data_IF_202123402076
#
_entry.id   IF_202123402076
#
_cell.length_a   1.000
_cell.length_b   1.000
_cell.length_c   1.000
_cell.angle_alpha   90.00
_cell.angle_beta   90.00
_cell.angle_gamma   90.00
#
_symmetry.space_group_name_H-M   'P 1'
#
loop_
_entity.id
_entity.type
_entity.pdbx_description
1 polymer ?
#
# COMPACT_ATOMS: atom_id res chain seq x y z
N UNK A 1 84.43 25.27 101.89
CA UNK A 1 85.10 25.22 100.71
C UNK A 1 84.19 26.03 100.11
N UNK A 2 84.40 27.48 99.01
CA UNK A 2 83.76 27.55 97.87
C UNK A 2 83.87 27.52 97.04
N UNK A 3 83.00 26.39 96.20
CA UNK A 3 82.82 26.27 95.16
C UNK A 3 81.54 25.19 94.53
N UNK A 4 80.84 26.08 94.17
CA UNK A 4 79.33 25.47 93.32
C UNK A 4 78.21 26.47 93.19
N UNK A 5 78.55 27.80 93.63
CA UNK A 5 77.37 28.67 93.42
C UNK A 5 76.98 29.37 92.35
N UNK A 6 78.36 29.09 91.25
CA UNK A 6 78.12 29.38 89.36
C UNK A 6 77.08 28.21 88.85
N UNK A 7 77.39 27.23 88.96
CA UNK A 7 77.04 26.03 88.07
C UNK A 7 75.03 25.84 88.32
N UNK A 8 74.98 26.44 89.48
CA UNK A 8 73.69 26.27 89.49
C UNK A 8 72.42 27.31 88.83
N UNK A 9 72.99 28.43 89.07
CA UNK A 9 72.50 29.38 88.22
C UNK A 9 72.65 29.23 86.54
N UNK A 10 73.42 28.24 85.86
CA UNK A 10 73.34 28.49 84.58
C UNK A 10 72.56 27.49 83.93
N UNK A 11 72.51 26.61 84.85
CA UNK A 11 71.40 25.78 84.46
C UNK A 11 70.06 25.90 84.75
N UNK A 12 69.65 26.62 85.41
CA UNK A 12 68.34 27.35 85.68
C UNK A 12 67.86 27.74 84.53
N UNK A 13 69.26 29.09 84.10
CA UNK A 13 69.31 29.96 83.22
C UNK A 13 68.59 29.02 81.97
N UNK A 14 69.25 28.21 81.35
CA UNK A 14 69.04 27.42 80.45
C UNK A 14 67.96 26.54 80.29
N UNK A 15 67.22 25.85 81.15
CA UNK A 15 65.96 25.57 81.18
C UNK A 15 65.18 26.00 81.10
N UNK A 16 64.31 26.94 82.00
CA UNK A 16 63.62 28.29 81.60
C UNK A 16 63.43 28.39 80.07
N UNK A 17 64.65 29.28 79.02
CA UNK A 17 64.90 29.61 77.95
C UNK A 17 64.11 28.24 77.05
N UNK A 18 64.56 27.21 77.27
CA UNK A 18 64.12 25.87 76.38
C UNK A 18 62.64 25.54 76.44
N UNK A 19 62.22 26.20 77.69
CA UNK A 19 60.50 25.45 78.06
C UNK A 19 59.42 26.75 77.05
N UNK A 20 60.38 28.32 77.35
CA UNK A 20 60.01 29.45 76.93
C UNK A 20 59.69 29.28 74.95
N UNK A 21 60.73 29.33 74.12
CA UNK A 21 61.05 28.91 73.51
C UNK A 21 60.47 27.96 72.83
N UNK A 22 60.09 26.76 73.27
CA UNK A 22 59.01 25.26 73.11
C UNK A 22 57.72 25.97 73.35
N UNK A 23 57.32 26.61 73.64
CA UNK A 23 55.89 27.41 74.05
C UNK A 23 55.45 28.29 73.07
N UNK A 24 56.53 29.04 72.47
CA UNK A 24 56.71 29.84 71.54
C UNK A 24 56.57 29.21 70.17
N UNK A 25 57.26 28.32 69.97
CA UNK A 25 57.53 27.44 68.92
C UNK A 25 56.19 26.61 68.63
N UNK A 26 55.31 26.34 69.35
CA UNK A 26 54.21 25.67 69.30
C UNK A 26 52.79 26.13 69.37
N UNK A 27 52.74 27.67 70.32
CA UNK A 27 52.18 28.80 69.35
C UNK A 27 52.78 29.16 68.16
N UNK A 28 53.17 29.50 67.88
CA UNK A 28 53.84 29.40 65.94
C UNK A 28 52.92 28.91 65.09
N UNK A 29 53.54 27.39 65.37
CA UNK A 29 52.47 26.11 64.91
C UNK A 29 50.85 25.88 64.94
N UNK A 30 50.61 26.72 66.15
CA UNK A 30 48.95 26.45 66.54
C UNK A 30 48.19 27.63 65.63
N UNK A 31 49.08 29.06 65.16
CA UNK A 31 48.94 30.01 64.85
C UNK A 31 48.97 29.95 63.20
N UNK A 32 50.32 28.88 62.62
CA UNK A 32 49.55 28.36 61.28
C UNK A 32 48.81 27.61 60.67
N UNK A 33 48.87 26.69 61.97
CA UNK A 33 47.76 25.55 61.39
C UNK A 33 46.20 26.65 61.16
N UNK A 34 45.76 27.20 62.41
CA UNK A 34 44.93 27.97 62.48
C UNK A 34 44.68 29.00 61.32
N UNK A 35 45.62 29.39 60.61
CA UNK A 35 45.75 30.21 59.61
C UNK A 35 45.83 29.78 58.00
N UNK A 36 46.36 28.62 58.09
CA UNK A 36 45.75 27.56 56.81
C UNK A 36 44.56 27.08 57.16
N UNK A 37 43.86 26.85 58.16
CA UNK A 37 42.23 26.42 58.66
C UNK A 37 41.76 27.18 57.80
N UNK A 38 41.77 28.20 58.63
CA UNK A 38 41.32 30.00 57.89
C UNK A 38 40.85 29.92 56.51
N UNK A 39 42.32 30.56 55.83
CA UNK A 39 42.48 30.32 54.55
C UNK A 39 41.67 28.99 53.62
N UNK A 40 41.83 27.85 54.33
CA UNK A 40 40.76 26.31 53.53
C UNK A 40 39.04 27.03 53.47
N UNK A 41 38.84 27.36 54.55
CA UNK A 41 37.67 28.05 54.58
C UNK A 41 37.08 29.24 53.86
N UNK A 42 37.85 29.95 53.91
CA UNK A 42 37.45 31.11 53.14
C UNK A 42 38.03 30.43 51.31
N UNK A 43 38.62 29.86 50.90
CA UNK A 43 38.82 29.14 50.05
C UNK A 43 37.32 28.03 49.45
N UNK A 44 36.92 27.48 50.84
CA UNK A 44 35.82 26.64 50.45
C UNK A 44 34.69 27.49 50.17
N UNK A 45 34.41 28.40 50.93
CA UNK A 45 33.30 29.87 51.02
C UNK A 45 33.48 30.65 49.79
N UNK A 46 34.26 30.78 49.00
CA UNK A 46 34.47 31.10 47.51
C UNK A 46 34.05 30.42 46.98
N UNK A 47 34.83 28.88 46.98
CA UNK A 47 34.24 28.08 45.57
C UNK A 47 32.75 27.38 46.01
N UNK A 48 31.81 27.91 46.70
CA UNK A 48 30.24 27.65 47.26
C UNK A 48 29.76 28.94 46.34
N UNK A 49 30.45 29.95 46.49
CA UNK A 49 29.82 31.49 45.60
C UNK A 49 30.15 31.22 44.55
N UNK A 50 31.51 30.25 43.97
CA UNK A 50 31.25 30.32 42.36
C UNK A 50 30.36 29.53 41.75
N UNK A 51 30.34 28.50 42.56
CA UNK A 51 29.15 27.31 42.34
C UNK A 51 27.51 27.85 41.81
N UNK A 52 27.17 29.23 42.95
CA UNK A 52 25.96 29.30 43.05
C UNK A 52 25.24 30.25 41.99
N UNK A 53 26.39 30.91 41.96
CA UNK A 53 26.23 32.07 41.00
C UNK A 53 26.77 31.48 39.56
N UNK A 54 27.53 29.75 38.86
CA UNK A 54 27.14 29.60 38.02
C UNK A 54 25.73 28.63 37.81
N UNK A 55 25.14 28.39 39.03
CA UNK A 55 24.36 27.84 38.78
C UNK A 55 23.05 28.92 38.56
N UNK A 56 22.82 30.11 39.13
CA UNK A 56 22.00 31.06 39.09
C UNK A 56 21.82 31.36 37.40
N UNK A 57 23.29 31.32 37.24
CA UNK A 57 23.48 31.85 35.57
C UNK A 57 22.75 30.73 35.17
N UNK A 58 23.12 29.63 35.21
CA UNK A 58 21.69 28.09 34.26
C UNK A 58 21.03 28.36 33.99
N UNK A 59 20.49 28.93 35.85
CA UNK A 59 18.51 28.74 35.65
C UNK A 59 18.49 29.85 35.34
N UNK A 60 18.77 31.30 35.14
CA UNK A 60 18.59 32.66 34.27
C UNK A 60 18.53 32.39 32.57
N UNK A 61 19.67 31.49 32.37
CA UNK A 61 19.55 31.01 31.03
C UNK A 61 18.18 29.69 30.46
N UNK A 62 18.40 28.89 31.50
CA UNK A 62 17.23 28.02 30.83
C UNK A 62 15.64 28.87 30.79
N UNK A 63 15.46 29.78 31.70
CA UNK A 63 14.27 30.85 31.95
C UNK A 63 14.35 31.76 30.59
N UNK A 64 15.16 32.22 30.08
CA UNK A 64 14.78 32.44 28.78
C UNK A 64 14.72 31.84 27.08
N UNK A 65 14.92 30.37 27.67
CA UNK A 65 14.33 29.36 26.74
C UNK A 65 15.35 29.11 25.83
N UNK A 66 16.77 28.64 26.38
CA UNK A 66 17.93 28.15 26.13
C UNK A 66 18.33 27.27 26.43
N UNK A 67 18.30 25.94 26.02
CA UNK A 67 18.32 24.75 26.42
C UNK A 67 19.77 24.45 26.70
N UNK A 68 20.73 23.46 27.50
CA UNK A 68 21.52 22.75 27.87
C UNK A 68 22.10 21.58 26.27
N UNK A 69 22.64 21.31 25.89
CA UNK A 69 23.04 20.48 24.81
C UNK A 69 22.02 19.07 25.01
N UNK A 70 22.53 18.95 26.28
CA UNK A 70 21.94 17.62 27.63
C UNK A 70 20.20 17.60 27.11
N UNK A 71 19.96 18.62 27.97
CA UNK A 71 18.24 19.20 27.83
C UNK A 71 17.63 18.98 26.62
N UNK A 72 18.27 19.72 25.59
CA UNK A 72 18.23 19.59 23.77
C UNK A 72 17.61 18.48 23.83
N UNK A 73 18.68 17.38 23.92
CA UNK A 73 19.01 16.42 23.64
C UNK A 73 17.63 15.18 24.21
N UNK A 74 17.12 15.42 25.40
CA UNK A 74 16.42 15.38 26.05
C UNK A 74 14.84 15.65 25.62
N UNK A 75 14.64 16.25 25.57
CA UNK A 75 13.23 17.04 24.84
C UNK A 75 13.37 16.55 23.63
N UNK A 76 13.67 16.15 22.69
CA UNK A 76 13.72 15.53 21.43
C UNK A 76 13.58 14.06 21.56
N UNK A 77 14.47 13.60 22.55
CA UNK A 77 13.89 11.90 22.24
C UNK A 77 12.48 11.99 23.20
N UNK A 78 12.42 12.66 23.59
CA UNK A 78 10.73 12.91 24.59
C UNK A 78 9.66 13.14 23.55
N UNK A 79 10.13 14.14 22.72
CA UNK A 79 9.11 14.76 21.58
C UNK A 79 8.69 13.00 20.48
N UNK A 80 10.20 12.81 20.18
CA UNK A 80 10.02 11.72 19.31
C UNK A 80 9.06 10.42 19.58
N UNK A 81 9.37 10.24 21.24
CA UNK A 81 9.19 9.08 21.94
C UNK A 81 7.28 9.50 22.17
N UNK A 82 7.04 10.39 22.17
CA UNK A 82 5.49 11.18 21.75
C UNK A 82 4.93 10.79 20.69
N UNK A 83 5.67 11.74 19.79
CA UNK A 83 5.33 11.21 18.75
C UNK A 83 5.00 9.65 18.10
N UNK A 84 6.10 8.64 18.36
CA UNK A 84 6.28 7.49 17.87
C UNK A 84 4.89 6.69 18.24
N UNK A 85 4.65 7.01 19.96
CA UNK A 85 3.53 6.23 20.40
C UNK A 85 1.81 7.06 19.90
N UNK A 86 2.12 8.60 19.49
CA UNK A 86 0.91 9.02 19.00
C UNK A 86 0.82 8.24 17.85
N UNK A 87 1.40 8.00 16.54
CA UNK A 87 1.59 7.35 15.70
C UNK A 87 1.24 5.89 15.57
N UNK A 88 1.33 5.38 16.41
CA UNK A 88 1.27 3.65 16.58
C UNK A 88 -0.13 3.65 17.23
N UNK A 89 -0.39 4.37 17.94
CA UNK A 89 -2.01 4.92 18.56
C UNK A 89 -2.95 4.62 17.40
N UNK A 90 -3.24 5.92 16.47
CA UNK A 90 -3.54 6.51 15.44
C UNK A 90 -3.12 4.65 14.34
N UNK A 91 -2.33 4.36 13.75
CA UNK A 91 -2.02 3.53 13.03
C UNK A 91 -3.58 2.61 13.66
N UNK A 92 -3.29 1.84 14.78
CA UNK A 92 -4.02 0.85 15.19
C UNK A 92 -5.68 1.28 15.76
N UNK A 93 -5.84 3.22 15.36
CA UNK A 93 -7.17 2.97 15.60
C UNK A 93 -7.71 3.31 14.16
N UNK A 94 -6.89 3.30 12.97
CA UNK A 94 -7.43 3.31 11.90
C UNK A 94 -7.17 1.72 11.43
N UNK A 95 -6.59 0.75 11.54
CA UNK A 95 -6.56 -0.59 11.05
C UNK A 95 -7.94 -1.68 11.98
N UNK A 96 -8.32 -0.45 13.42
CA UNK A 96 -9.26 -1.08 13.83
C UNK A 96 -10.74 -1.10 12.97
N UNK A 97 -10.82 0.42 13.00
CA UNK A 97 -11.96 0.87 12.27
C UNK A 97 -12.09 0.30 10.86
N UNK A 98 -10.86 0.17 10.02
CA UNK A 98 -11.41 -0.76 8.66
C UNK A 98 -11.47 -2.36 8.87
N UNK A 99 -11.06 -2.54 9.95
CA UNK A 99 -11.82 -4.22 9.93
C UNK A 99 -13.01 -3.99 10.68
N UNK A 100 -13.57 -2.91 11.56
CA UNK A 100 -15.00 -3.10 12.02
C UNK A 100 -16.06 -2.66 11.06
N UNK A 101 -15.68 -2.15 10.13
CA UNK A 101 -16.32 -1.44 8.74
C UNK A 101 -16.96 -2.63 8.22
N UNK A 102 -16.73 -3.49 8.07
CA UNK A 102 -17.04 -4.81 7.20
C UNK A 102 -16.15 -4.98 5.93
N UNK A 103 -15.50 -4.06 5.30
CA UNK A 103 -14.41 -4.06 4.38
C UNK A 103 -13.89 -5.76 3.88
N UNK A 104 -13.79 -6.35 5.02
CA UNK A 104 -12.39 -7.32 5.30
C UNK A 104 -11.21 -6.62 5.18
N UNK A 105 -10.96 -7.73 5.67
CA UNK A 105 -8.97 -8.01 6.29
C UNK A 105 -8.08 -7.06 5.50
N UNK A 106 -7.96 -7.40 4.06
CA UNK A 106 -7.29 -6.66 3.20
C UNK A 106 -7.19 -5.27 2.94
N UNK A 107 -9.06 -4.62 2.83
CA UNK A 107 -8.84 -2.85 2.77
C UNK A 107 -8.25 -2.66 3.87
N UNK A 108 -8.11 -2.94 5.02
CA UNK A 108 -7.47 -2.74 6.35
C UNK A 108 -6.34 -2.47 6.11
N UNK A 109 -5.33 -3.54 5.65
CA UNK A 109 -3.75 -3.59 4.99
C UNK A 109 -3.57 -2.76 4.06
N UNK A 110 -4.47 -2.40 3.03
CA UNK A 110 -4.35 -1.69 1.99
C UNK A 110 -4.19 -0.15 2.12
N UNK A 111 -4.62 0.21 3.12
CA UNK A 111 -4.68 1.26 3.75
C UNK A 111 -3.28 2.01 4.41
N UNK A 112 -2.60 1.10 4.61
CA UNK A 112 -1.29 0.96 5.39
C UNK A 112 -0.09 1.43 4.68
N UNK A 113 -0.47 1.00 2.94
CA UNK A 113 0.91 0.73 2.32
C UNK A 113 0.24 1.69 0.56
N UNK A 114 -0.30 2.94 0.83
CA UNK A 114 -0.52 3.46 -0.43
C UNK A 114 -0.07 3.55 -1.57
N UNK A 115 1.46 3.44 -1.36
CA UNK A 115 2.15 3.16 -2.56
C UNK A 115 2.22 1.58 -3.27
N UNK A 116 1.69 0.74 -2.87
CA UNK A 116 1.50 -0.55 -3.05
C UNK A 116 0.30 -1.26 -3.79
N UNK A 117 0.27 -2.11 -4.23
CA UNK A 117 -0.75 -3.06 -4.81
C UNK A 117 -0.51 -3.95 -3.47
N UNK A 118 -1.62 -3.86 -3.02
CA UNK A 118 -2.14 -5.72 -2.09
C UNK A 118 -2.48 -6.72 -2.41
N UNK A 119 -2.65 -7.61 -2.55
CA UNK A 119 -3.45 -8.92 -2.84
C UNK A 119 -3.02 -10.26 -2.02
N UNK A 120 -4.27 -10.55 -1.97
CA UNK A 120 -3.74 -11.69 -1.15
C UNK A 120 -4.29 -13.19 -1.91
N UNK A 121 -3.52 -14.36 -1.60
CA UNK A 121 -3.65 -15.26 -2.70
C UNK A 121 -2.55 -16.42 -1.37
N UNK A 122 -3.11 -17.82 -1.38
CA UNK A 122 -2.62 -18.84 -0.53
C UNK A 122 -2.47 -19.21 0.62
N UNK A 123 -3.54 -18.09 1.41
CA UNK A 123 -3.48 -17.45 2.87
C UNK A 123 -2.01 -16.39 3.06
N UNK A 124 -1.91 -15.76 2.22
CA UNK A 124 -0.42 -14.78 2.18
C UNK A 124 -0.63 -13.37 1.55
N UNK A 125 -0.48 -12.23 1.90
CA UNK A 125 -0.24 -11.08 1.26
C UNK A 125 0.95 -10.60 0.72
N UNK A 126 0.56 -10.34 -0.42
CA UNK A 126 1.60 -10.20 -1.74
C UNK A 126 1.60 -8.23 -1.99
N UNK A 127 2.99 -7.81 -2.14
CA UNK A 127 3.16 -6.49 -1.95
C UNK A 127 4.01 -5.71 -3.15
N UNK A 128 3.74 -5.42 -4.21
CA UNK A 128 4.14 -4.90 -5.50
C UNK A 128 3.71 -3.31 -5.64
N UNK A 129 5.45 -2.70 -5.85
CA UNK A 129 5.31 -1.20 -5.74
C UNK A 129 4.30 -0.32 -6.85
N UNK A 130 3.62 0.45 -6.68
CA UNK A 130 3.16 1.00 -7.59
C UNK A 130 4.02 1.26 -8.58
N UNK A 131 4.21 1.65 -10.16
CA UNK A 131 4.83 2.03 -11.26
C UNK A 131 4.04 3.39 -11.26
N UNK A 132 4.76 4.09 -12.11
CA UNK A 132 4.66 5.58 -12.63
C UNK A 132 5.55 5.25 -13.59
N UNK A 133 6.03 4.27 -14.40
CA UNK A 133 6.44 3.92 -15.87
C UNK A 133 4.77 3.61 -16.89
N UNK A 134 3.98 3.18 -16.47
CA UNK A 134 2.48 3.05 -17.31
C UNK A 134 1.45 4.41 -16.37
N UNK A 135 0.36 4.18 -17.65
CA UNK A 135 -0.53 5.59 -17.27
C UNK A 135 -1.26 5.15 -16.06
N UNK A 136 -1.49 6.06 -14.89
CA UNK A 136 -2.45 5.82 -13.74
C UNK A 136 -3.81 6.16 -14.41
N UNK A 137 -5.09 5.93 -13.74
CA UNK A 137 -6.79 5.71 -14.51
C UNK A 137 -6.93 6.93 -13.83
N UNK A 138 -6.32 8.11 -12.97
CA UNK A 138 -6.94 9.82 -12.90
C UNK A 138 -7.99 10.15 -12.28
N UNK A 139 -9.20 8.94 -12.12
CA UNK A 139 -9.97 9.24 -11.16
C UNK A 139 -9.92 9.14 -9.41
N UNK A 140 -10.98 9.93 -9.26
CA UNK A 140 -10.93 10.46 -7.76
C UNK A 140 -12.11 9.25 -7.06
N UNK A 141 -11.62 9.06 -5.70
CA UNK A 141 -12.48 8.04 -5.02
C UNK A 141 -14.65 8.29 -5.02
N UNK A 142 -14.44 9.34 -5.58
CA UNK A 142 -16.04 10.27 -5.32
C UNK A 142 -16.53 10.21 -6.67
N UNK A 143 -15.55 10.34 -8.05
CA UNK A 143 -16.20 10.00 -9.11
C UNK A 143 -17.41 9.07 -9.73
N UNK A 144 -17.65 8.24 -8.58
CA UNK A 144 -18.79 7.27 -8.77
C UNK A 144 -19.53 6.85 -7.78
N UNK A 145 -20.74 7.00 -8.44
CA UNK A 145 -22.34 6.64 -7.51
C UNK A 145 -22.72 5.46 -7.82
N UNK A 146 -23.01 4.77 -7.18
CA UNK A 146 -24.10 3.65 -7.71
C UNK A 146 -25.84 4.13 -7.23
N UNK A 147 -26.11 4.10 -9.08
CA UNK A 147 -27.77 4.24 -8.74
C UNK A 147 -28.77 3.21 -8.17
N UNK A 148 -29.80 3.70 -8.01
CA UNK A 148 -30.86 2.80 -7.32
C UNK A 148 -31.20 1.61 -7.64
N UNK A 149 -30.80 1.29 -8.98
CA UNK A 149 -31.08 -0.05 -9.27
C UNK A 149 -29.50 -0.62 -9.92
N UNK A 150 -28.62 -0.30 -8.96
CA UNK A 150 -27.22 -0.82 -9.24
C UNK A 150 -26.47 -0.40 -10.47
N UNK A 151 -26.92 0.24 -10.96
CA UNK A 151 -25.39 0.40 -12.28
C UNK A 151 -24.58 1.46 -11.69
N UNK A 152 -23.50 1.34 -12.02
CA UNK A 152 -22.07 2.73 -11.32
C UNK A 152 -22.45 4.20 -12.77
N UNK A 153 -22.98 4.96 -12.02
CA UNK A 153 -22.72 6.46 -12.58
C UNK A 153 -21.80 7.27 -12.66
N UNK A 154 -20.67 7.58 -13.19
CA UNK A 154 -19.87 8.30 -13.22
C UNK A 154 -20.73 10.18 -12.96
N UNK A 155 -20.12 10.79 -12.19
CA UNK A 155 -20.52 12.19 -11.17
C UNK A 155 -19.47 13.30 -11.37
N UNK A 156 -18.17 12.91 -11.75
CA UNK A 156 -17.25 13.87 -11.56
C UNK A 156 -17.67 14.88 -12.54
N UNK A 157 -16.57 15.64 -13.28
CA UNK A 157 -16.66 17.62 -13.76
C UNK A 157 -16.55 17.51 -14.90
N UNK A 158 -15.62 16.24 -15.32
CA UNK A 158 -15.31 16.03 -16.77
C UNK A 158 -16.38 15.35 -17.99
N UNK A 159 -16.21 15.96 -19.02
CA UNK A 159 -17.28 14.96 -19.85
C UNK A 159 -16.27 13.92 -20.89
N UNK A 160 -16.53 12.62 -19.83
CA UNK A 160 -15.94 11.12 -20.14
C UNK A 160 -17.02 10.43 -20.92
N UNK A 161 -16.33 9.58 -21.69
CA UNK A 161 -17.17 8.79 -22.80
C UNK A 161 -17.48 7.47 -22.23
N UNK A 162 -18.80 7.38 -21.59
CA UNK A 162 -18.82 5.95 -20.44
C UNK A 162 -20.33 5.31 -20.80
N UNK A 163 -20.29 3.91 -21.60
CA UNK A 163 -20.98 2.98 -21.99
C UNK A 163 -21.33 2.45 -21.12
N UNK A 164 -22.66 1.65 -20.26
CA UNK A 164 -22.91 0.26 -19.77
C UNK A 164 -22.85 -0.99 -20.34
N UNK A 165 -22.14 -2.03 -19.61
CA UNK A 165 -21.95 -3.03 -20.62
C UNK A 165 -22.87 -4.25 -20.05
N UNK A 166 -23.00 -5.35 -20.24
CA UNK A 166 -22.94 -6.46 -19.80
C UNK A 166 -21.74 -7.53 -20.23
N UNK A 167 -21.33 -8.39 -19.56
CA UNK A 167 -20.65 -9.90 -19.50
C UNK A 167 -21.75 -10.82 -19.72
N UNK A 168 -21.98 -11.72 -20.71
CA UNK A 168 -22.70 -13.04 -20.38
C UNK A 168 -22.02 -13.92 -21.07
N UNK A 169 -22.45 -15.19 -20.72
CA UNK A 169 -22.31 -16.44 -21.15
C UNK A 169 -23.32 -17.72 -20.84
N UNK A 170 -23.06 -18.65 -21.10
CA UNK A 170 -23.93 -20.44 -20.67
C UNK A 170 -24.78 -19.73 -19.19
N UNK A 171 -24.31 -19.10 -18.53
CA UNK A 171 -24.71 -18.74 -17.21
C UNK A 171 -25.66 -17.89 -16.73
N UNK A 172 -25.89 -17.25 -17.84
CA UNK A 172 -27.38 -16.10 -17.92
C UNK A 172 -28.50 -17.05 -18.69
N UNK A 173 -28.44 -17.92 -18.75
CA UNK A 173 -29.36 -18.85 -19.96
C UNK A 173 -29.78 -17.91 -20.86
N UNK A 174 -31.41 -18.00 -21.17
CA UNK A 174 -31.76 -17.41 -22.16
C UNK A 174 -32.16 -16.28 -21.74
N UNK A 175 -31.61 -14.77 -22.88
CA UNK A 175 -31.91 -13.68 -22.60
C UNK A 175 -32.70 -13.06 -23.42
N UNK A 176 -33.34 -12.30 -23.35
CA UNK A 176 -34.56 -11.22 -23.59
C UNK A 176 -33.97 -9.89 -23.88
N UNK A 177 -33.03 -9.89 -25.46
CA UNK A 177 -32.10 -8.69 -25.64
C UNK A 177 -32.92 -7.27 -26.05
N UNK A 178 -34.45 -7.48 -26.51
CA UNK A 178 -34.86 -6.23 -26.76
C UNK A 178 -34.87 -5.13 -24.96
N UNK A 179 -35.23 -6.92 -23.85
CA UNK A 179 -35.50 -5.67 -22.69
C UNK A 179 -33.93 -5.14 -22.57
N UNK A 180 -33.11 -5.77 -22.45
CA UNK A 180 -31.54 -5.54 -21.69
C UNK A 180 -31.11 -3.94 -22.51
N UNK A 181 -31.45 -4.08 -23.66
CA UNK A 181 -31.54 -2.71 -24.82
C UNK A 181 -32.07 -1.84 -24.08
N UNK A 182 -33.56 -1.76 -23.71
CA UNK A 182 -34.30 -0.77 -23.40
C UNK A 182 -34.05 -1.00 -21.73
N UNK A 183 -33.54 -1.96 -21.07
CA UNK A 183 -33.10 -1.31 -19.72
C UNK A 183 -31.56 -0.34 -19.27
N UNK A 184 -31.04 0.11 -20.66
CA UNK A 184 -29.97 1.17 -21.10
C UNK A 184 -28.99 0.82 -21.23
N UNK A 185 -28.34 -0.32 -21.61
CA UNK A 185 -27.39 -1.14 -21.78
C UNK A 185 -26.97 -0.96 -23.25
N UNK A 186 -25.95 -0.40 -23.34
CA UNK A 186 -25.17 -0.04 -24.69
C UNK A 186 -24.54 -0.99 -25.73
N UNK A 187 -23.80 -1.68 -24.68
CA UNK A 187 -22.78 -2.86 -25.35
C UNK A 187 -23.10 -4.58 -24.69
N UNK A 188 -22.52 -5.63 -25.56
CA UNK A 188 -22.47 -6.55 -24.35
C UNK A 188 -20.92 -6.98 -24.87
N UNK A 189 -20.20 -7.94 -23.99
CA UNK A 189 -18.99 -9.09 -24.47
C UNK A 189 -19.74 -10.11 -23.66
N UNK A 190 -19.49 -11.06 -24.72
CA UNK A 190 -19.86 -11.88 -25.36
C UNK A 190 -19.32 -13.31 -25.08
N UNK A 191 -19.11 -14.41 -24.04
CA UNK A 191 -18.28 -15.58 -23.81
C UNK A 191 -18.52 -16.29 -25.42
N UNK A 192 -17.49 -16.68 -25.66
CA UNK A 192 -17.36 -17.08 -27.65
C UNK A 192 -16.87 -18.92 -27.03
N UNK A 193 -15.58 -18.94 -26.19
CA UNK A 193 -15.36 -20.17 -26.01
C UNK A 193 -14.33 -19.72 -24.95
N UNK A 194 -13.82 -21.05 -24.45
CA UNK A 194 -13.28 -21.35 -23.08
C UNK A 194 -12.61 -23.25 -23.59
N UNK A 195 -11.10 -22.57 -22.49
CA UNK A 195 -10.06 -23.72 -22.69
C UNK A 195 -10.97 -24.77 -21.45
N UNK A 196 -11.22 -25.99 -21.64
CA UNK A 196 -11.35 -26.88 -20.34
C UNK A 196 -9.93 -26.42 -19.46
N UNK A 197 -10.21 -26.41 -17.88
CA UNK A 197 -9.27 -26.79 -16.86
C UNK A 197 -8.27 -27.72 -16.36
N UNK A 198 -8.95 -28.79 -17.02
CA UNK A 198 -8.38 -30.34 -16.44
C UNK A 198 -7.72 -30.40 -18.01
N UNK A 199 -8.31 -31.16 -19.07
CA UNK A 199 -8.20 -31.79 -20.51
C UNK A 199 -7.30 -30.64 -20.96
N UNK A 200 -8.01 -29.34 -20.85
CA UNK A 200 -7.26 -28.64 -22.32
C UNK A 200 -8.12 -28.27 -23.45
N UNK A 201 -9.05 -28.61 -23.74
CA UNK A 201 -10.19 -29.32 -24.72
C UNK A 201 -10.98 -27.61 -24.70
N UNK A 202 -10.43 -27.15 -26.27
CA UNK A 202 -11.20 -26.03 -26.74
C UNK A 202 -13.13 -26.14 -26.95
N UNK A 203 -12.96 -25.50 -26.37
CA UNK A 203 -15.20 -25.76 -26.51
C UNK A 203 -15.59 -23.95 -26.79
N UNK A 204 -16.71 -23.87 -27.58
CA UNK A 204 -17.48 -23.41 -27.82
C UNK A 204 -18.40 -22.62 -26.62
N UNK A 205 -18.97 -21.48 -26.26
CA UNK A 205 -19.99 -21.11 -25.23
C UNK A 205 -21.40 -21.89 -25.49
N UNK A 206 -21.74 -22.69 -25.37
CA UNK A 206 -23.42 -23.81 -25.73
C UNK A 206 -24.45 -22.11 -26.04
N UNK A 207 -24.50 -20.82 -25.35
CA UNK A 207 -25.02 -19.72 -25.30
C UNK A 207 -24.43 -18.70 -26.30
N UNK A 208 -23.22 -18.70 -27.10
CA UNK A 208 -22.54 -17.80 -27.75
C UNK A 208 -23.39 -17.61 -29.07
N UNK A 209 -23.69 -18.38 -29.88
CA UNK A 209 -24.71 -18.09 -30.98
C UNK A 209 -26.07 -17.15 -30.82
N UNK A 210 -27.15 -17.70 -29.71
CA UNK A 210 -28.36 -17.24 -29.12
C UNK A 210 -27.87 -15.75 -28.36
N UNK A 211 -26.43 -15.20 -27.87
CA UNK A 211 -26.40 -14.59 -27.47
C UNK A 211 -25.89 -13.28 -28.36
N UNK A 212 -24.99 -13.54 -29.44
CA UNK A 212 -24.15 -12.74 -30.12
C UNK A 212 -25.06 -11.93 -31.56
N UNK A 213 -26.28 -12.99 -31.87
CA UNK A 213 -27.17 -12.85 -32.64
C UNK A 213 -28.34 -11.89 -32.36
N UNK A 214 -28.61 -12.36 -31.11
CA UNK A 214 -29.64 -12.12 -30.26
C UNK A 214 -29.35 -10.22 -29.74
N UNK A 215 -28.12 -9.99 -29.11
CA UNK A 215 -27.28 -8.49 -29.09
C UNK A 215 -27.58 -7.69 -29.96
N UNK A 216 -26.86 -8.24 -31.36
CA UNK A 216 -26.74 -7.44 -32.18
C UNK A 216 -28.06 -7.27 -33.09
N UNK A 217 -29.06 -8.02 -33.05
CA UNK A 217 -30.63 -7.72 -33.30
C UNK A 217 -31.50 -6.92 -33.05
N UNK A 218 -30.96 -6.60 -31.93
CA UNK A 218 -31.55 -5.61 -30.49
C UNK A 218 -30.17 -4.32 -30.45
N UNK A 219 -29.40 -3.95 -31.52
CA UNK A 219 -29.18 -2.94 -31.74
C UNK A 219 -27.82 -2.45 -30.75
N UNK A 220 -27.52 -3.79 -29.74
CA UNK A 220 -26.23 -3.15 -29.16
C UNK A 220 -25.03 -3.43 -29.75
N UNK A 221 -23.96 -2.57 -29.54
CA UNK A 221 -22.74 -3.11 -29.97
C UNK A 221 -21.96 -4.12 -29.29
N UNK A 222 -21.52 -5.04 -29.44
CA UNK A 222 -20.79 -6.23 -28.89
C UNK A 222 -19.62 -6.51 -29.08
N UNK A 223 -18.79 -7.25 -28.54
CA UNK A 223 -17.62 -7.77 -28.53
C UNK A 223 -17.41 -9.00 -27.67
N UNK A 224 -16.49 -10.00 -27.67
CA UNK A 224 -16.33 -11.28 -27.50
C UNK A 224 -15.43 -11.49 -26.13
N UNK A 225 -15.32 -12.44 -25.48
CA UNK A 225 -13.98 -12.97 -24.68
C UNK A 225 -14.02 -14.49 -25.24
N UNK A 226 -12.38 -14.67 -24.23
CA UNK A 226 -12.30 -16.31 -24.80
C UNK A 226 -11.42 -16.55 -23.17
N UNK A 227 -12.04 -17.59 -22.68
CA UNK A 227 -11.64 -17.78 -20.61
C UNK A 227 -10.67 -19.32 -21.26
N UNK A 228 -8.94 -18.33 -21.07
CA UNK A 228 -7.97 -19.20 -21.20
C UNK A 228 -7.59 -19.91 -20.36
N UNK A 229 -6.95 -21.48 -21.22
CA UNK A 229 -6.24 -22.45 -19.82
C UNK A 229 -4.76 -22.79 -20.61
N UNK A 230 -4.67 -21.52 -21.84
CA UNK A 230 -3.04 -21.56 -22.21
C UNK A 230 -2.05 -22.32 -21.32
N UNK A 231 -1.62 -23.21 -21.87
CA UNK A 231 -0.19 -23.52 -21.15
C UNK A 231 1.06 -22.80 -21.70
N UNK A 232 0.95 -22.32 -23.03
CA UNK A 232 2.18 -21.92 -23.82
C UNK A 232 1.80 -21.22 -24.90
N UNK A 233 2.43 -20.65 -25.69
CA UNK A 233 2.27 -19.63 -27.03
C UNK A 233 1.20 -20.66 -28.09
N UNK A 234 1.64 -21.89 -28.27
CA UNK A 234 0.66 -22.61 -29.16
C UNK A 234 -0.70 -22.54 -29.00
N UNK A 235 -0.99 -23.08 -27.47
CA UNK A 235 -2.23 -22.81 -27.42
C UNK A 235 -3.07 -21.66 -27.08
N UNK A 236 -2.14 -20.53 -26.77
CA UNK A 236 -3.07 -19.40 -27.20
C UNK A 236 -3.44 -18.89 -28.13
N UNK A 237 -2.16 -19.66 -28.93
CA UNK A 237 -2.68 -19.35 -30.77
C UNK A 237 -4.40 -20.07 -31.36
N UNK A 238 -3.50 -21.35 -30.59
CA UNK A 238 -5.00 -22.11 -31.19
C UNK A 238 -6.33 -21.36 -30.71
N UNK A 239 -6.31 -21.17 -29.14
CA UNK A 239 -7.73 -20.24 -28.59
C UNK A 239 -7.73 -19.11 -29.44
N UNK A 240 -7.05 -17.92 -29.89
CA UNK A 240 -7.28 -16.95 -30.63
C UNK A 240 -7.71 -17.22 -32.27
N UNK A 241 -7.76 -17.82 -32.37
CA UNK A 241 -7.34 -18.68 -33.92
C UNK A 241 -9.23 -19.49 -33.90
N UNK A 242 -9.44 -19.71 -33.17
CA UNK A 242 -10.90 -20.74 -33.05
C UNK A 242 -12.30 -19.62 -32.47
N UNK A 243 -11.62 -18.46 -31.76
CA UNK A 243 -12.51 -17.65 -31.37
C UNK A 243 -12.67 -16.06 -32.72
N UNK A 244 -11.29 -15.82 -33.47
CA UNK A 244 -11.80 -15.32 -35.05
C UNK A 244 -12.36 -16.37 -36.17
N UNK A 245 -12.39 -17.59 -35.52
CA UNK A 245 -13.68 -18.16 -36.89
C UNK A 245 -14.62 -17.96 -36.29
N UNK A 246 -14.82 -18.11 -35.08
CA UNK A 246 -16.61 -17.72 -34.48
C UNK A 246 -16.77 -16.74 -34.37
N UNK A 247 -15.99 -15.57 -34.93
CA UNK A 247 -16.61 -14.09 -34.74
C UNK A 247 -16.59 -14.17 -36.47
N UNK A 248 -16.44 -14.26 -36.89
CA UNK A 248 -15.78 -14.30 -38.80
C UNK A 248 -17.32 -13.57 -39.40
N UNK A 249 -18.35 -14.25 -39.03
CA UNK A 249 -19.69 -13.92 -39.54
C UNK A 249 -20.37 -12.23 -39.01
N UNK A 250 -19.57 -12.10 -38.53
CA UNK A 250 -20.37 -11.12 -37.09
C UNK A 250 -19.61 -9.61 -37.43
N UNK A 251 -20.48 -8.70 -37.28
CA UNK A 251 -19.93 -7.19 -37.36
C UNK A 251 -19.37 -6.89 -35.65
N UNK A 252 -17.91 -7.16 -35.18
CA UNK A 252 -18.07 -7.04 -33.95
C UNK A 252 -16.89 -5.72 -33.79
N UNK A 253 -17.54 -4.70 -32.81
CA UNK A 253 -16.89 -3.03 -32.85
C UNK A 253 -16.28 -3.23 -31.32
N UNK A 254 -17.02 -3.81 -30.48
CA UNK A 254 -16.01 -3.97 -29.06
C UNK A 254 -14.89 -5.26 -29.21
N UNK A 255 -14.09 -4.95 -28.06
CA UNK A 255 -12.78 -5.48 -27.85
C UNK A 255 -13.03 -7.00 -28.18
N UNK A 256 -12.40 -8.08 -28.43
CA UNK A 256 -11.78 -9.39 -28.45
C UNK A 256 -10.78 -10.08 -27.58
N UNK A 257 -11.11 -10.45 -26.81
CA UNK A 257 -10.64 -10.16 -25.42
C UNK A 257 -9.92 -11.78 -24.75
N UNK A 258 -8.77 -12.14 -24.54
CA UNK A 258 -8.54 -13.12 -23.39
C UNK A 258 -8.91 -12.60 -22.10
N UNK A 259 -9.17 -13.58 -21.40
CA UNK A 259 -9.66 -14.01 -20.18
C UNK A 259 -8.76 -14.55 -19.38
N UNK A 260 -8.28 -13.69 -18.29
CA UNK A 260 -6.77 -14.56 -17.58
C UNK A 260 -7.30 -14.26 -16.16
N UNK A 261 -7.46 -15.56 -15.49
CA UNK A 261 -8.23 -15.96 -14.46
C UNK A 261 -7.13 -16.47 -13.49
N UNK A 262 -7.29 -16.45 -12.13
CA UNK A 262 -6.39 -17.49 -11.50
C UNK A 262 -6.92 -19.27 -11.39
N UNK A 263 -6.12 -19.92 -11.48
CA UNK A 263 -6.68 -21.36 -11.32
C UNK A 263 -7.86 -21.54 -10.29
N UNK A 264 -8.56 -22.17 -10.30
CA UNK A 264 -10.10 -22.49 -9.17
C UNK A 264 -9.74 -23.17 -8.16
N UNK A 265 -8.61 -24.45 -8.64
CA UNK A 265 -8.38 -25.25 -8.07
C UNK A 265 -6.88 -25.84 -8.25
N UNK A 266 -5.79 -26.65 -7.47
CA UNK A 266 -4.31 -26.79 -7.47
C UNK A 266 -4.61 -27.91 -8.37
N UNK A 267 -5.51 -28.34 -8.99
CA UNK A 267 -5.51 -29.74 -9.87
C UNK A 267 -5.69 -28.39 -11.56
N UNK A 268 -5.99 -27.51 -11.71
CA UNK A 268 -6.00 -26.81 -12.71
C UNK A 268 -5.08 -26.87 -13.43
N UNK A 269 -4.82 -26.90 -14.85
CA UNK A 269 -3.35 -27.07 -15.74
C UNK A 269 -2.59 -25.91 -15.38
N UNK A 270 -3.84 -24.47 -15.35
CA UNK A 270 -2.95 -23.20 -15.39
C UNK A 270 -2.24 -23.28 -14.07
N UNK A 271 -2.41 -23.72 -12.54
CA UNK A 271 -2.27 -23.94 -11.50
C UNK A 271 -0.83 -23.63 -10.84
N UNK A 272 0.06 -24.04 -11.97
CA UNK A 272 1.30 -23.96 -11.93
C UNK A 272 2.45 -23.03 -12.83
N UNK A 273 1.52 -22.31 -14.04
CA UNK A 273 2.05 -21.86 -14.48
C UNK A 273 2.84 -20.65 -13.60
N UNK A 274 3.84 -20.05 -14.88
CA UNK A 274 4.52 -18.84 -14.04
C UNK A 274 4.32 -17.50 -14.70
N UNK A 275 4.30 -16.09 -14.09
CA UNK A 275 4.29 -15.17 -14.88
C UNK A 275 4.48 -14.76 -16.22
N UNK A 276 5.69 -15.10 -16.47
CA UNK A 276 6.12 -15.09 -17.64
C UNK A 276 5.26 -15.75 -18.62
N UNK A 277 4.65 -16.74 -18.35
CA UNK A 277 4.66 -17.75 -19.73
C UNK A 277 2.83 -17.13 -19.55
N UNK A 278 1.89 -16.77 -18.19
CA UNK A 278 0.76 -15.58 -18.77
C UNK A 278 1.03 -14.81 -19.26
N UNK A 279 1.98 -13.68 -19.30
CA UNK A 279 2.32 -13.10 -20.28
C UNK A 279 2.35 -13.09 -21.64
N UNK A 280 3.08 -14.37 -22.01
CA UNK A 280 3.66 -14.39 -22.77
C UNK A 280 2.83 -15.02 -23.95
N UNK A 281 1.27 -15.65 -23.08
CA UNK A 281 0.21 -16.13 -23.72
C UNK A 281 -0.62 -15.26 -23.88
N UNK A 282 -0.73 -14.46 -23.14
CA UNK A 282 -1.53 -12.82 -23.41
C UNK A 282 -1.04 -12.27 -24.79
N UNK A 283 -0.15 -12.26 -24.51
CA UNK A 283 0.78 -10.99 -25.64
C UNK A 283 0.93 -12.16 -26.86
N UNK A 284 0.43 -13.04 -26.56
CA UNK A 284 0.50 -14.21 -28.59
C UNK A 284 -0.64 -13.90 -28.86
N UNK A 285 -2.01 -13.99 -27.82
CA UNK A 285 -3.37 -14.21 -28.06
C UNK A 285 -3.61 -12.79 -28.82
N UNK A 286 -3.01 -11.96 -27.99
CA UNK A 286 -3.51 -10.17 -28.12
C UNK A 286 -2.90 -9.73 -29.54
N UNK A 287 -1.63 -10.17 -30.00
CA UNK A 287 -0.57 -10.18 -31.07
C UNK A 287 -1.89 -10.63 -31.97
N UNK A 288 -2.21 -11.71 -32.33
CA UNK A 288 -3.39 -12.99 -33.17
C UNK A 288 -4.13 -12.05 -33.24
N UNK A 289 -5.07 -11.88 -32.70
CA UNK A 289 -6.03 -10.60 -32.90
C UNK A 289 -6.04 -9.28 -33.46
N UNK A 290 -5.22 -9.07 -33.19
CA UNK A 290 -4.54 -7.62 -33.91
C UNK A 290 -4.40 -7.85 -35.16
N UNK A 291 -3.68 -8.81 -35.65
CA UNK A 291 -3.23 -9.64 -36.57
C UNK A 291 -4.09 -9.66 -38.12
N UNK A 292 -5.33 -10.25 -37.14
CA UNK A 292 -6.95 -9.95 -37.68
C UNK A 292 -7.39 -8.58 -37.85
N UNK A 293 -6.89 -7.87 -37.93
CA UNK A 293 -8.02 -6.44 -37.92
C UNK A 293 -8.78 -6.06 -36.77
N UNK A 294 -9.33 -6.76 -35.64
CA UNK A 294 -9.39 -6.64 -34.46
C UNK A 294 -8.57 -6.14 -33.57
N UNK A 295 -9.66 -5.08 -32.35
CA UNK A 295 -9.02 -5.07 -31.16
C UNK A 295 -8.42 -5.57 -30.11
N UNK A 296 -8.09 -6.06 -29.68
CA UNK A 296 -7.49 -7.38 -28.75
C UNK A 296 -7.49 -6.14 -27.28
N UNK A 297 -7.86 -6.70 -26.05
CA UNK A 297 -8.04 -6.45 -24.90
C UNK A 297 -7.70 -7.68 -23.98
N UNK A 298 -7.06 -7.54 -22.11
CA UNK A 298 -6.78 -8.49 -21.31
C UNK A 298 -8.20 -8.13 -20.48
N UNK A 299 -8.62 -9.49 -19.69
CA UNK A 299 -9.35 -9.16 -19.08
C UNK A 299 -8.77 -10.04 -17.71
N UNK A 300 -8.96 -9.44 -16.69
CA UNK A 300 -8.28 -9.83 -15.29
C UNK A 300 -8.87 -9.44 -14.23
N UNK A 301 -8.70 -9.53 -12.99
CA UNK A 301 -8.52 -9.24 -11.54
C UNK A 301 -7.55 -8.27 -10.88
N UNK A 302 -7.53 -7.41 -10.10
CA UNK A 302 -6.49 -6.99 -9.25
C UNK A 302 -5.11 -8.21 -9.08
N UNK A 303 -5.33 -9.68 -8.26
CA UNK A 303 -4.62 -10.25 -8.47
C UNK A 303 -4.05 -11.20 -10.12
N UNK A 304 -4.70 -10.95 -11.25
CA UNK A 304 -4.22 -11.44 -12.71
C UNK A 304 -3.21 -10.05 -12.69
N UNK A 305 -3.19 -8.87 -13.12
CA UNK A 305 -2.71 -8.07 -13.17
C UNK A 305 -1.68 -7.61 -12.35
N UNK A 306 -1.25 -8.52 -11.21
CA UNK A 306 -0.17 -8.62 -10.77
C UNK A 306 0.67 -9.72 -9.62
N UNK A 307 -0.29 -10.95 -9.68
CA UNK A 307 0.22 -12.28 -9.36
C UNK A 307 0.72 -12.95 -11.15
N UNK A 308 -0.43 -13.13 -11.75
CA UNK A 308 -0.95 -13.55 -12.63
C UNK A 308 0.59 -13.17 -14.10
N UNK A 309 0.46 -11.64 -14.13
CA UNK A 309 1.16 -10.87 -15.31
C UNK A 309 0.95 -9.75 -14.64
N UNK A 310 2.43 -8.90 -14.29
CA UNK A 310 2.91 -8.02 -14.61
C UNK A 310 2.02 -6.65 -14.88
N UNK A 311 1.30 -5.53 -14.92
CA UNK A 311 0.57 -4.57 -15.89
C UNK A 311 1.35 -4.05 -16.34
N UNK A 312 2.79 -3.98 -16.09
CA UNK A 312 4.08 -2.82 -16.61
C UNK A 312 4.14 -4.04 -18.09
N UNK A 313 3.92 -5.11 -18.24
CA UNK A 313 4.51 -5.88 -19.34
C UNK A 313 3.62 -6.16 -20.39
N UNK A 314 2.39 -5.67 -19.65
CA UNK A 314 0.84 -5.73 -20.69
C UNK A 314 0.18 -4.83 -20.71
N UNK A 315 0.92 -3.17 -20.71
CA UNK A 315 -0.11 -2.07 -20.73
C UNK A 315 0.18 -1.76 -22.29
N UNK A 316 1.01 -1.79 -23.35
CA UNK A 316 0.60 -2.58 -24.86
C UNK A 316 -0.56 -2.24 -25.38
N UNK A 317 -1.69 -3.38 -24.60
CA UNK A 317 -2.99 -3.55 -24.90
C UNK A 317 -4.39 -3.05 -24.44
N UNK A 318 -5.54 -2.69 -24.50
CA UNK A 318 -6.06 -2.19 -23.64
C UNK A 318 -6.68 -3.09 -22.23
N UNK A 319 -7.22 -3.05 -21.40
CA UNK A 319 -7.68 -3.50 -20.45
C UNK A 319 -8.93 -3.16 -19.52
N UNK A 320 -9.22 -4.79 -19.45
CA UNK A 320 -10.49 -4.49 -18.92
C UNK A 320 -10.29 -5.28 -17.57
N UNK A 321 -11.01 -4.34 -16.19
CA UNK A 321 -10.20 -4.99 -14.80
C UNK A 321 -11.79 -5.15 -14.29
N UNK A 322 -11.58 -6.37 -13.64
CA UNK A 322 -12.96 -6.89 -12.50
C UNK A 322 -12.25 -6.22 -11.57
N UNK A 323 -13.43 -5.36 -10.54
CA UNK A 323 -13.02 -5.07 -9.02
C UNK A 323 -14.40 -4.56 -8.65
N UNK A 324 -15.17 -5.50 -7.58
CA UNK A 324 -16.23 -5.06 -7.11
C UNK A 324 -16.66 -3.99 -6.02
N UNK A 325 -17.05 -3.30 -6.39
CA UNK A 325 -17.31 -1.91 -5.90
C UNK A 325 -16.76 -0.80 -5.82
N UNK A 326 -17.36 0.18 -5.09
CA UNK A 326 -16.48 1.60 -5.80
C UNK A 326 -15.79 2.40 -4.28
N UNK A 327 -14.83 3.00 -4.15
CA UNK A 327 -13.47 3.28 -5.39
C UNK A 327 -12.86 2.32 -6.20
N UNK A 328 -12.33 2.25 -7.28
CA UNK A 328 -11.57 1.26 -7.65
C UNK A 328 -10.49 1.29 -7.32
N UNK A 329 -10.00 0.19 -6.77
CA UNK A 329 -8.36 -0.13 -6.37
C UNK A 329 -7.70 0.12 -7.09
N UNK A 330 -7.34 -0.58 -8.68
CA UNK A 330 -6.59 -0.97 -9.44
C UNK A 330 -5.93 0.48 -9.49
N UNK A 331 -4.88 0.65 -10.00
CA UNK A 331 -4.01 2.57 -9.94
C UNK A 331 -4.53 2.70 -11.39
N UNK A 332 -4.11 1.67 -11.64
CA UNK A 332 -3.20 2.07 -13.42
C UNK A 332 -4.53 2.21 -14.16
N UNK A 333 -4.68 2.83 -15.75
CA UNK A 333 -5.64 3.14 -16.37
C UNK A 333 -5.88 1.98 -17.21
N UNK A 334 -7.49 1.63 -17.03
CA UNK A 334 -8.23 0.84 -17.81
C UNK A 334 -9.25 1.66 -18.78
N UNK A 335 -9.90 0.63 -19.81
CA UNK A 335 -11.03 0.85 -20.84
C UNK A 335 -11.71 0.63 -20.94
N UNK A 336 -12.16 -0.95 -19.85
CA UNK A 336 -13.29 -1.53 -19.03
C UNK A 336 -13.19 -2.01 -17.68
N UNK A 337 -14.35 -1.40 -17.05
CA UNK A 337 -14.36 -2.08 -15.71
C UNK A 337 -15.60 -2.67 -15.22
N UNK A 338 -15.21 -4.24 -14.81
CA UNK A 338 -16.42 -5.04 -14.68
C UNK A 338 -16.29 -4.41 -12.93
N UNK A 339 -17.81 -4.01 -12.49
CA UNK A 339 -18.04 -3.25 -10.96
C UNK A 339 -18.82 -3.92 -10.28
N UNK A 340 -19.61 -5.06 -10.81
CA UNK A 340 -20.22 -6.25 -9.64
C UNK A 340 -20.53 -7.53 -10.44
N UNK A 341 -20.25 -8.65 -9.95
CA UNK A 341 -21.05 -9.81 -10.17
C UNK A 341 -22.57 -9.81 -10.12
N UNK A 342 -23.26 -9.11 -9.46
CA UNK A 342 -24.56 -9.53 -9.10
C UNK A 342 -25.62 -8.17 -9.52
N UNK A 343 -25.72 -7.64 -10.35
CA UNK A 343 -25.88 -6.89 -11.54
C UNK A 343 -27.34 -7.61 -11.26
N UNK A 344 -28.82 -6.91 -12.02
CA UNK A 344 -30.07 -7.14 -11.89
C UNK A 344 -30.21 -6.07 -13.30
N UNK A 345 -30.35 -7.21 -14.43
CA UNK A 345 -30.97 -5.83 -15.75
C UNK A 345 -31.87 -6.85 -16.29
N UNK A 346 -33.12 -5.96 -16.63
CA UNK A 346 -34.01 -6.64 -17.31
C UNK A 346 -33.72 -7.15 -18.61
N UNK A 347 -34.73 -8.83 -18.81
CA UNK A 347 -34.41 -9.09 -19.82
C UNK A 347 -33.26 -11.01 -19.40
N UNK A 348 -32.40 -10.36 -18.15
CA UNK A 348 -31.98 -11.34 -17.58
C UNK A 348 -32.32 -12.28 -16.24
N UNK A 349 -32.32 -13.66 -16.09
CA UNK A 349 -32.70 -14.38 -15.01
C UNK A 349 -31.57 -14.40 -14.38
N UNK A 350 -31.99 -13.78 -12.97
CA UNK A 350 -30.74 -14.19 -12.23
C UNK A 350 -29.51 -12.78 -11.74
N UNK A 351 -28.34 -13.06 -11.73
CA UNK A 351 -27.22 -12.32 -11.74
C UNK A 351 -26.09 -12.22 -12.95
N UNK A 352 -25.95 -10.50 -13.11
CA UNK A 352 -25.45 -10.65 -14.62
C UNK A 352 -24.30 -9.63 -13.93
N UNK A 353 -22.66 -9.75 -14.58
CA UNK A 353 -21.83 -9.30 -14.56
C UNK A 353 -22.12 -7.55 -15.50
N UNK A 354 -21.72 -6.44 -14.61
CA UNK A 354 -21.91 -4.89 -15.19
C UNK A 354 -21.10 -4.69 -15.30
N UNK A 355 -20.51 -3.61 -16.58
CA UNK A 355 -19.51 -3.21 -16.58
C UNK A 355 -19.19 -1.67 -17.19
N UNK A 356 -18.03 -1.21 -16.86
CA UNK A 356 -18.44 0.34 -17.75
C UNK A 356 -17.56 0.56 -18.73
N UNK A 357 -17.64 0.99 -20.00
CA UNK A 357 -16.13 1.29 -20.80
C UNK A 357 -15.95 3.07 -20.89
N UNK A 358 -14.92 3.21 -20.77
CA UNK A 358 -14.24 4.45 -20.66
C UNK A 358 -13.73 4.47 -21.88
N UNK A 359 -13.70 3.98 -23.20
CA UNK A 359 -12.82 4.05 -24.17
C UNK A 359 -14.20 4.39 -25.58
N UNK A 360 -14.04 4.79 -26.33
CA UNK A 360 -14.87 4.67 -27.92
C UNK A 360 -14.31 3.90 -28.64
N UNK A 361 -15.24 2.98 -29.42
CA UNK A 361 -14.42 1.64 -30.36
C UNK A 361 -14.87 2.16 -31.65
#
# INVERSE_FOLDING_TARGET
MKTNLQDIREKRGVRNSHNIVSIIFLSLVSIMALSFSIFLLVKNASLQRQEAAFRSELDAITSEGYYTATEAQRLIDEASNEAEQRTKASIRETFRRKLESGEGAISAVRTLFPDQIVVSSSGRYFFFPISDEIEHHGFDENDFEFTDNGFLKYIGNDDIYIKQGVDVSRFQGNIDWDKVAADGIDYAMIRAGYRGTTEGKLLQDDKFIDNIEGALASGLDVGVYFYSQALNKKEAIEEAQLLLDMIEPYDIKYPVVIDIESAESDEARTATLSSDVYEENAKVFCDTVSAAGYKPMIYGNVKSFALLMDAVDVDDYDIWIAYYGAPLYYPYHFNMWQYTSAGKVNGIDGNVDLNVCITEY
#
